data_IF_100997199981
#
_entry.id   IF_100997199981
#
_cell.length_a   1.000
_cell.length_b   1.000
_cell.length_c   1.000
_cell.angle_alpha   90.00
_cell.angle_beta   90.00
_cell.angle_gamma   90.00
#
_symmetry.space_group_name_H-M   'P 1'
#
loop_
_entity.id
_entity.type
_entity.pdbx_description
1 polymer ?
#
# COMPACT_ATOMS: atom_id res chain seq x y z
N UNK A 1 6.24 61.06 1.11
CA UNK A 1 4.83 61.74 0.67
C UNK A 1 3.99 60.32 -0.43
N UNK A 2 2.45 60.32 0.35
CA UNK A 2 1.47 59.75 -0.22
C UNK A 2 0.70 60.21 -1.24
N UNK A 3 -0.07 59.73 -2.30
CA UNK A 3 -1.48 59.45 -1.84
C UNK A 3 -1.74 58.01 -2.51
N UNK A 4 -2.58 56.86 -2.34
CA UNK A 4 -3.84 57.63 -1.48
C UNK A 4 -5.06 57.63 -2.62
N UNK A 5 -5.66 56.24 -3.09
CA UNK A 5 -6.85 56.46 -3.53
C UNK A 5 -7.53 55.30 -2.83
N UNK A 6 -8.53 55.93 -2.13
CA UNK A 6 -10.43 56.56 -2.27
C UNK A 6 -11.23 55.16 -2.91
N UNK A 7 -11.73 54.64 -2.10
CA UNK A 7 -12.96 53.96 -1.67
C UNK A 7 -14.40 55.05 -2.32
N UNK A 8 -15.19 54.51 -3.25
CA UNK A 8 -16.64 55.18 -3.39
C UNK A 8 -17.33 53.64 -3.48
N UNK A 9 -18.42 53.44 -2.53
CA UNK A 9 -19.55 52.51 -2.08
C UNK A 9 -20.42 53.25 -3.55
N UNK A 10 -21.23 52.37 -3.81
CA UNK A 10 -22.85 52.86 -4.27
C UNK A 10 -23.60 51.41 -4.15
N UNK A 11 -24.37 51.59 -2.94
CA UNK A 11 -25.40 51.16 -2.38
C UNK A 11 -26.82 51.34 -3.34
N UNK A 12 -27.50 50.43 -3.77
CA UNK A 12 -29.19 50.92 -4.31
C UNK A 12 -29.41 49.79 -4.31
N UNK A 13 -30.74 48.50 -3.58
CA UNK A 13 -31.69 48.54 -3.92
C UNK A 13 -32.57 49.08 -3.03
N UNK A 14 -34.28 49.05 -3.99
CA UNK A 14 -34.90 47.84 -3.00
C UNK A 14 -36.12 47.94 -3.76
N UNK A 15 -36.76 46.89 -3.59
CA UNK A 15 -38.24 46.59 -3.43
C UNK A 15 -38.70 45.58 -4.92
N UNK A 16 -39.08 44.52 -4.50
CA UNK A 16 -40.64 44.10 -4.17
C UNK A 16 -41.55 44.14 -5.16
N UNK A 17 -42.03 42.76 -5.65
CA UNK A 17 -43.79 42.88 -5.95
C UNK A 17 -43.80 41.24 -6.17
N UNK A 18 -44.96 40.89 -5.11
CA UNK A 18 -45.83 39.72 -5.13
C UNK A 18 -46.32 39.26 -6.53
N UNK A 19 -46.65 38.34 -7.09
CA UNK A 19 -48.14 37.64 -7.70
C UNK A 19 -48.09 36.30 -7.61
N UNK A 20 -48.82 35.85 -6.67
CA UNK A 20 -49.01 34.51 -6.16
C UNK A 20 -50.56 34.31 -7.29
N UNK A 21 -50.37 33.01 -7.87
CA UNK A 21 -51.30 32.38 -8.67
C UNK A 21 -51.10 31.27 -8.81
N UNK A 22 -52.34 30.28 -7.91
CA UNK A 22 -52.48 29.00 -7.61
C UNK A 22 -53.14 28.47 -9.06
N UNK A 23 -53.46 26.95 -9.00
CA UNK A 23 -54.39 26.22 -9.73
C UNK A 23 -54.05 24.66 -9.74
N UNK A 24 -54.69 23.38 -9.49
CA UNK A 24 -55.16 23.08 -8.14
C UNK A 24 -54.66 21.45 -8.09
N UNK A 25 -54.69 20.99 -6.66
CA UNK A 25 -54.67 19.74 -6.45
C UNK A 25 -56.06 18.91 -6.76
N UNK A 26 -55.55 18.22 -7.24
CA UNK A 26 -56.60 16.91 -7.38
C UNK A 26 -56.20 15.47 -6.40
N UNK A 27 -56.77 15.36 -5.68
CA UNK A 27 -56.73 14.16 -4.89
C UNK A 27 -57.43 13.12 -5.28
N UNK A 28 -56.92 11.80 -5.15
CA UNK A 28 -57.20 10.43 -5.24
C UNK A 28 -57.10 10.01 -4.41
N UNK A 29 -57.87 9.04 -3.68
CA UNK A 29 -56.89 8.13 -2.66
C UNK A 29 -57.62 6.61 -3.26
N UNK A 30 -56.53 5.58 -3.35
CA UNK A 30 -57.18 4.28 -2.46
C UNK A 30 -56.37 3.18 -3.21
N UNK A 31 -55.77 2.67 -2.37
CA UNK A 31 -54.96 0.84 -1.94
C UNK A 31 -54.92 -0.26 -3.00
N UNK A 32 -54.33 -1.00 -2.57
CA UNK A 32 -53.49 -1.96 -3.36
C UNK A 32 -53.75 -2.86 -3.85
N UNK A 33 -52.96 -3.39 -5.26
CA UNK A 33 -52.52 -5.43 -5.39
C UNK A 33 -52.27 -5.83 -6.36
N UNK A 34 -51.86 -6.67 -6.88
CA UNK A 34 -51.30 -7.65 -7.93
C UNK A 34 -50.09 -7.63 -9.00
N UNK A 35 -49.02 -8.37 -8.34
CA UNK A 35 -48.07 -8.49 -9.19
C UNK A 35 -48.90 -9.13 -10.62
N UNK A 36 -48.34 -8.33 -11.64
CA UNK A 36 -47.94 -9.20 -13.14
C UNK A 36 -46.59 -9.75 -13.66
N UNK A 37 -45.90 -10.60 -13.36
CA UNK A 37 -44.86 -10.89 -14.54
C UNK A 37 -45.62 -10.91 -15.92
N UNK A 38 -45.04 -10.06 -17.05
CA UNK A 38 -45.02 -9.71 -18.09
C UNK A 38 -44.33 -11.31 -19.10
N UNK A 39 -45.07 -12.25 -19.20
CA UNK A 39 -44.40 -13.14 -20.34
C UNK A 39 -44.85 -12.62 -21.71
N UNK A 40 -43.56 -12.72 -22.27
CA UNK A 40 -43.22 -12.80 -23.93
C UNK A 40 -43.36 -14.18 -24.70
N UNK A 41 -44.06 -14.15 -25.47
CA UNK A 41 -44.03 -15.30 -26.52
C UNK A 41 -43.35 -14.55 -27.46
N UNK A 42 -42.85 -15.71 -28.58
CA UNK A 42 -41.77 -15.39 -29.55
C UNK A 42 -42.48 -15.02 -30.98
N UNK A 43 -41.87 -14.15 -31.44
CA UNK A 43 -42.58 -13.40 -32.72
C UNK A 43 -41.08 -13.27 -33.87
N UNK A 44 -40.79 -14.23 -34.52
CA UNK A 44 -40.20 -14.59 -35.76
C UNK A 44 -39.70 -13.01 -36.37
N UNK A 45 -38.89 -12.38 -36.88
CA UNK A 45 -38.70 -11.80 -37.88
C UNK A 45 -37.16 -10.99 -38.10
N UNK A 46 -36.13 -11.63 -38.89
CA UNK A 46 -34.92 -11.14 -39.66
C UNK A 46 -34.01 -11.28 -38.89
N UNK A 47 -32.77 -12.22 -39.05
CA UNK A 47 -30.95 -11.99 -38.47
C UNK A 47 -30.42 -11.32 -39.51
N UNK A 48 -29.60 -9.70 -39.18
CA UNK A 48 -28.62 -9.90 -39.67
C UNK A 48 -27.38 -10.22 -39.27
N UNK A 49 -26.88 -11.32 -39.59
CA UNK A 49 -25.57 -12.18 -39.45
C UNK A 49 -24.03 -10.74 -39.57
N UNK A 50 -24.43 -10.66 -38.89
CA UNK A 50 -22.70 -9.82 -39.20
C UNK A 50 -21.46 -11.31 -38.60
N UNK A 51 -21.36 -11.56 -39.65
CA UNK A 51 -20.31 -12.35 -40.17
C UNK A 51 -18.94 -12.40 -38.82
N UNK A 52 -18.87 -13.58 -37.73
CA UNK A 52 -17.31 -13.29 -37.05
C UNK A 52 -16.40 -13.26 -37.75
N UNK A 53 -14.72 -12.91 -37.29
CA UNK A 53 -13.89 -13.85 -38.31
C UNK A 53 -13.52 -14.54 -37.69
N UNK A 54 -13.03 -15.88 -38.36
CA UNK A 54 -12.77 -16.88 -38.03
C UNK A 54 -11.40 -17.36 -37.11
N UNK A 55 -11.95 -17.90 -35.74
CA UNK A 55 -11.27 -18.80 -35.00
C UNK A 55 -11.61 -18.12 -33.20
N UNK A 56 -12.31 -18.89 -32.90
CA UNK A 56 -12.78 -19.47 -31.55
C UNK A 56 -13.30 -20.85 -31.72
N UNK A 57 -12.65 -21.87 -31.71
CA UNK A 57 -12.85 -23.22 -31.22
C UNK A 57 -13.83 -23.16 -29.90
N UNK A 58 -14.58 -23.95 -29.70
CA UNK A 58 -15.57 -23.95 -28.45
C UNK A 58 -14.70 -24.86 -27.90
N UNK A 59 -13.77 -24.12 -26.58
CA UNK A 59 -12.88 -25.18 -25.55
C UNK A 59 -14.03 -25.14 -24.13
N UNK A 60 -14.68 -26.38 -24.20
CA UNK A 60 -14.98 -26.10 -22.66
C UNK A 60 -14.13 -26.55 -21.65
N UNK A 61 -13.28 -25.46 -21.55
CA UNK A 61 -12.30 -25.40 -20.59
C UNK A 61 -12.26 -24.32 -19.62
N UNK A 62 -12.54 -24.28 -18.73
CA UNK A 62 -12.86 -23.67 -17.28
C UNK A 62 -11.39 -22.71 -17.29
N UNK A 63 -11.72 -21.65 -17.53
CA UNK A 63 -10.72 -20.55 -17.17
C UNK A 63 -10.58 -20.60 -15.96
N UNK A 64 -8.87 -20.79 -15.27
CA UNK A 64 -8.87 -20.73 -13.56
C UNK A 64 -9.42 -19.22 -13.36
N UNK A 65 -10.65 -19.63 -12.15
CA UNK A 65 -11.13 -18.82 -11.53
C UNK A 65 -10.38 -17.91 -10.60
N UNK A 66 -10.15 -16.90 -11.17
CA UNK A 66 -9.37 -16.13 -9.76
C UNK A 66 -10.45 -15.92 -8.86
N UNK A 67 -10.11 -16.87 -7.86
CA UNK A 67 -10.79 -17.05 -6.74
C UNK A 67 -10.80 -15.87 -5.99
N UNK A 68 -12.08 -15.67 -5.44
CA UNK A 68 -12.65 -13.82 -4.71
C UNK A 68 -11.28 -14.47 -3.40
N UNK A 69 -10.74 -13.10 -3.21
CA UNK A 69 -9.90 -12.77 -2.09
C UNK A 69 -10.70 -13.28 -0.54
N UNK A 70 -9.91 -13.45 0.12
CA UNK A 70 -10.27 -14.01 1.18
C UNK A 70 -11.11 -12.59 1.94
N UNK A 71 -12.19 -12.68 2.35
CA UNK A 71 -13.42 -11.51 2.92
C UNK A 71 -14.28 -11.38 1.91
N UNK A 72 -14.17 -11.28 0.62
CA UNK A 72 -14.92 -11.23 -0.09
C UNK A 72 -16.46 -11.95 -0.58
N UNK A 73 -17.49 -11.82 -0.48
CA UNK A 73 -18.49 -12.70 -1.06
C UNK A 73 -17.98 -13.69 -2.09
N UNK A 74 -18.79 -15.37 -1.78
CA UNK A 74 -18.29 -16.24 -2.87
C UNK A 74 -19.04 -15.37 -4.15
N UNK A 75 -20.04 -14.95 -4.72
CA UNK A 75 -20.23 -14.42 -5.93
C UNK A 75 -19.37 -12.96 -6.80
N UNK A 76 -18.37 -12.84 -5.64
CA UNK A 76 -17.33 -11.76 -6.27
C UNK A 76 -16.33 -12.56 -7.02
N UNK A 77 -16.24 -11.64 -8.47
CA UNK A 77 -15.53 -12.52 -9.55
C UNK A 77 -15.82 -13.82 -9.89
N UNK A 78 -17.20 -13.78 -9.74
CA UNK A 78 -18.21 -15.32 -10.14
C UNK A 78 -18.90 -14.46 -11.39
N UNK A 79 -18.64 -15.53 -12.93
CA UNK A 79 -19.52 -14.90 -13.84
C UNK A 79 -20.84 -15.40 -13.63
N UNK A 80 -21.88 -14.33 -14.17
CA UNK A 80 -23.22 -13.97 -13.95
C UNK A 80 -24.24 -15.25 -14.72
N UNK A 81 -24.71 -16.02 -13.57
CA UNK A 81 -25.67 -16.95 -14.21
C UNK A 81 -25.96 -17.37 -15.30
N UNK A 82 -26.71 -16.47 -16.37
CA UNK A 82 -27.13 -16.14 -17.51
C UNK A 82 -26.32 -15.77 -18.63
N UNK A 83 -24.46 -16.06 -18.35
CA UNK A 83 -23.56 -16.16 -19.20
C UNK A 83 -23.36 -13.97 -19.26
N UNK A 84 -22.30 -14.01 -20.72
CA UNK A 84 -22.10 -13.10 -20.78
C UNK A 84 -23.60 -11.97 -21.72
N UNK A 85 -24.38 -12.49 -22.41
CA UNK A 85 -25.43 -11.91 -22.71
C UNK A 85 -26.31 -11.07 -21.45
N UNK A 86 -26.73 -11.87 -20.53
CA UNK A 86 -27.59 -11.73 -19.30
C UNK A 86 -26.58 -10.74 -18.60
N UNK A 87 -24.84 -11.05 -18.61
CA UNK A 87 -24.68 -9.95 -17.74
C UNK A 87 -24.07 -8.76 -18.69
N UNK A 88 -24.30 -8.42 -20.32
CA UNK A 88 -24.04 -7.32 -20.79
C UNK A 88 -25.88 -6.63 -20.50
N UNK A 89 -26.82 -6.99 -20.62
CA UNK A 89 -28.12 -6.44 -20.12
C UNK A 89 -28.48 -6.01 -18.59
N UNK A 90 -27.64 -6.62 -17.50
CA UNK A 90 -27.39 -6.04 -16.61
C UNK A 90 -26.92 -4.87 -16.57
N UNK A 91 -25.58 -4.63 -16.96
CA UNK A 91 -24.90 -3.78 -17.35
C UNK A 91 -25.55 -2.67 -18.03
N UNK A 92 -25.91 -2.81 -18.64
CA UNK A 92 -26.47 -1.73 -19.47
C UNK A 92 -27.31 -1.18 -18.38
N UNK A 93 -28.40 -1.82 -18.02
CA UNK A 93 -29.48 -1.04 -16.52
C UNK A 93 -28.44 -0.52 -15.73
N UNK A 94 -27.70 -1.04 -15.45
CA UNK A 94 -26.73 -0.69 -14.30
C UNK A 94 -25.82 0.35 -14.05
N UNK A 95 -24.95 0.61 -15.50
CA UNK A 95 -24.35 1.28 -16.10
C UNK A 95 -24.90 2.95 -15.33
N UNK A 96 -25.71 3.54 -15.28
CA UNK A 96 -26.19 5.09 -15.65
C UNK A 96 -25.86 5.65 -14.29
N UNK A 97 -26.56 4.37 -13.18
CA UNK A 97 -26.53 4.55 -11.84
C UNK A 97 -25.26 4.45 -11.35
N UNK A 98 -24.23 3.34 -11.82
CA UNK A 98 -23.07 3.40 -10.72
C UNK A 98 -22.00 4.24 -11.23
N UNK A 99 -22.48 4.94 -12.70
CA UNK A 99 -21.18 6.35 -13.35
C UNK A 99 -21.88 7.38 -12.97
N UNK A 100 -23.19 7.73 -12.13
CA UNK A 100 -23.44 8.61 -11.34
C UNK A 100 -23.62 8.70 -10.07
N UNK A 101 -23.25 7.44 -9.63
CA UNK A 101 -22.90 7.03 -8.46
C UNK A 101 -21.28 7.57 -8.03
N UNK A 102 -20.54 7.03 -8.67
CA UNK A 102 -18.85 7.28 -8.87
C UNK A 102 -18.66 8.71 -8.64
N UNK A 103 -19.81 9.76 -10.04
CA UNK A 103 -19.03 11.16 -10.00
C UNK A 103 -19.81 11.86 -8.84
N UNK A 104 -20.52 11.28 -8.28
CA UNK A 104 -21.24 12.35 -6.75
C UNK A 104 -20.37 11.82 -5.35
N UNK A 105 -19.37 10.54 -5.49
CA UNK A 105 -18.93 10.14 -4.24
C UNK A 105 -17.57 10.38 -4.46
N UNK A 106 -16.85 10.41 -5.86
CA UNK A 106 -15.62 10.71 -6.12
C UNK A 106 -15.25 11.73 -6.35
N UNK A 107 -15.75 12.28 -8.11
CA UNK A 107 -15.38 12.74 -8.89
C UNK A 107 -15.73 12.47 -10.34
N UNK A 108 -16.66 13.30 -10.75
CA UNK A 108 -17.13 12.94 -12.43
C UNK A 108 -15.93 12.99 -13.07
N UNK A 109 -14.58 13.00 -13.00
CA UNK A 109 -13.26 13.17 -13.94
C UNK A 109 -13.13 11.72 -14.03
N UNK A 110 -13.24 10.64 -12.78
CA UNK A 110 -12.66 9.72 -13.16
C UNK A 110 -13.92 8.48 -14.06
N UNK A 111 -15.23 9.84 -14.29
CA UNK A 111 -16.28 8.98 -15.01
C UNK A 111 -16.42 8.16 -16.52
N UNK A 112 -15.37 8.73 -17.27
CA UNK A 112 -14.92 8.05 -18.38
C UNK A 112 -13.69 6.83 -17.95
N UNK A 113 -13.10 6.72 -17.30
CA UNK A 113 -11.93 5.59 -17.06
C UNK A 113 -13.48 4.37 -16.49
N UNK A 114 -13.96 4.76 -15.36
CA UNK A 114 -15.22 3.99 -15.61
C UNK A 114 -16.13 3.59 -16.76
N UNK A 115 -16.63 4.45 -17.27
CA UNK A 115 -17.07 3.81 -18.28
C UNK A 115 -16.24 2.74 -19.38
N UNK A 116 -15.11 3.35 -19.61
CA UNK A 116 -14.01 2.41 -20.42
C UNK A 116 -14.08 1.10 -19.84
N UNK A 117 -14.19 0.96 -17.96
CA UNK A 117 -14.24 -0.32 -17.94
C UNK A 117 -15.69 -1.25 -18.31
N UNK A 118 -16.68 -0.01 -17.50
CA UNK A 118 -17.88 -1.01 -18.27
C UNK A 118 -18.16 -1.43 -19.29
N UNK A 119 -17.51 -0.68 -20.61
CA UNK A 119 -18.10 -1.50 -21.39
C UNK A 119 -16.60 -1.77 -22.37
N UNK A 120 -16.29 -2.34 -22.21
CA UNK A 120 -14.90 -3.64 -22.40
C UNK A 120 -13.44 -3.22 -22.16
N UNK A 121 -13.32 -2.47 -21.27
CA UNK A 121 -11.97 -1.94 -21.12
C UNK A 121 -11.14 -1.12 -21.99
N UNK A 122 -9.79 -0.90 -22.16
CA UNK A 122 -8.90 0.59 -22.34
C UNK A 122 -7.37 -0.41 -22.69
N UNK A 123 -6.42 0.32 -24.09
CA UNK A 123 -5.22 -0.23 -23.76
C UNK A 123 -4.57 0.44 -22.58
N UNK A 124 -3.29 0.34 -22.06
CA UNK A 124 -3.13 1.24 -20.82
C UNK A 124 -2.15 2.84 -21.60
N UNK A 125 -3.27 3.15 -20.53
CA UNK A 125 -3.49 4.89 -20.69
C UNK A 125 -1.78 5.00 -19.56
N UNK A 126 -1.43 6.80 -20.22
CA UNK A 126 -0.44 7.49 -19.16
C UNK A 126 -1.71 8.83 -18.70
N UNK A 127 -2.15 8.69 -17.92
CA UNK A 127 -2.60 9.45 -16.77
C UNK A 127 -1.89 10.62 -15.94
N UNK A 128 -0.53 10.56 -15.82
CA UNK A 128 0.17 11.58 -15.75
C UNK A 128 -0.40 13.00 -15.65
N UNK A 129 -0.50 13.84 -16.66
CA UNK A 129 -0.96 14.73 -16.90
C UNK A 129 -2.53 15.26 -16.53
N UNK A 130 -3.53 14.49 -16.32
CA UNK A 130 -4.57 14.14 -15.56
C UNK A 130 -5.03 14.09 -14.60
N UNK A 131 -4.38 13.34 -13.46
CA UNK A 131 -4.45 13.27 -12.52
C UNK A 131 -3.38 13.09 -11.37
N UNK A 132 -2.25 13.50 -12.05
CA UNK A 132 -0.74 13.52 -11.38
C UNK A 132 -0.92 14.82 -10.14
N UNK A 133 -1.38 15.26 -9.95
CA UNK A 133 -1.79 16.32 -9.06
C UNK A 133 -2.59 15.86 -7.88
N UNK A 134 -3.19 15.02 -8.54
CA UNK A 134 -4.43 14.41 -7.19
C UNK A 134 -3.49 13.78 -6.76
N UNK A 135 -2.84 12.82 -7.10
CA UNK A 135 -1.55 11.55 -6.76
C UNK A 135 -0.65 12.58 -5.72
N UNK A 136 -0.33 13.51 -6.24
CA UNK A 136 0.57 14.00 -5.46
C UNK A 136 -0.10 15.17 -3.88
N UNK A 137 -1.28 15.35 -4.55
CA UNK A 137 -2.09 16.04 -2.97
C UNK A 137 -2.62 14.87 -2.34
N UNK A 138 -2.74 13.82 -2.45
CA UNK A 138 -3.10 12.36 -1.91
C UNK A 138 -2.43 12.30 -0.44
N UNK A 139 -3.28 11.84 0.48
CA UNK A 139 -2.84 11.47 2.52
C UNK A 139 -1.83 10.39 1.79
N UNK A 140 -2.09 9.50 0.99
CA UNK A 140 -1.45 8.06 1.08
C UNK A 140 -0.16 8.97 0.80
N UNK A 141 0.31 8.99 -0.45
CA UNK A 141 1.48 10.00 -1.09
C UNK A 141 2.05 10.69 0.11
N UNK A 142 1.54 11.59 1.21
CA UNK A 142 2.04 12.46 2.00
C UNK A 142 2.62 11.56 2.74
N UNK A 143 1.86 10.53 3.34
CA UNK A 143 2.56 9.43 4.45
C UNK A 143 3.49 8.84 3.85
N UNK A 144 3.88 8.28 2.47
CA UNK A 144 4.82 7.46 1.88
C UNK A 144 6.18 8.48 1.71
N UNK A 145 5.51 10.11 1.27
CA UNK A 145 7.25 10.89 1.33
C UNK A 145 7.58 11.19 2.73
N UNK A 146 6.93 11.03 3.73
CA UNK A 146 7.15 11.00 5.01
C UNK A 146 7.92 9.58 6.05
N UNK A 147 7.64 8.47 5.27
CA UNK A 147 8.35 7.44 5.32
C UNK A 147 8.95 7.53 4.98
N UNK A 148 9.44 7.76 3.31
CA UNK A 148 11.10 7.97 2.71
C UNK A 148 11.78 8.96 3.21
N UNK A 149 11.25 9.74 3.32
CA UNK A 149 12.00 11.00 3.58
C UNK A 149 12.92 10.67 5.31
N UNK A 150 12.01 9.87 6.19
CA UNK A 150 12.14 9.67 7.46
C UNK A 150 13.55 8.40 7.54
N UNK A 151 13.56 7.62 6.71
CA UNK A 151 14.52 6.69 6.23
C UNK A 151 15.87 7.03 5.58
N UNK A 152 15.80 8.69 4.49
CA UNK A 152 16.63 9.23 4.52
C UNK A 152 17.22 9.86 5.39
N UNK A 153 16.48 10.50 6.00
CA UNK A 153 17.24 11.31 7.71
C UNK A 153 18.06 10.44 7.86
N UNK A 154 17.61 8.82 8.41
CA UNK A 154 17.91 8.12 9.35
C UNK A 154 19.22 7.65 8.75
N UNK A 155 19.52 7.77 7.49
CA UNK A 155 20.68 7.01 6.70
C UNK A 155 22.16 7.99 6.91
N UNK A 156 21.69 9.70 6.58
CA UNK A 156 22.47 10.46 6.31
C UNK A 156 22.60 10.53 7.89
N UNK A 157 22.28 10.75 8.94
CA UNK A 157 22.58 10.51 10.27
C UNK A 157 23.51 9.78 10.98
N UNK A 158 23.28 8.20 10.31
CA UNK A 158 24.21 7.11 10.16
C UNK A 158 25.50 7.06 9.52
N UNK A 159 25.27 7.49 8.38
CA UNK A 159 26.31 7.84 7.33
C UNK A 159 26.80 8.89 6.53
N UNK A 160 26.86 10.03 7.28
CA UNK A 160 27.01 11.23 6.20
C UNK A 160 27.80 11.05 5.18
N UNK A 161 27.49 11.56 3.83
CA UNK A 161 28.07 11.75 3.17
C UNK A 161 29.28 13.12 2.96
N UNK A 162 30.42 12.93 2.28
CA UNK A 162 31.44 13.51 2.34
C UNK A 162 30.66 15.05 1.96
N UNK A 163 31.31 16.23 1.98
CA UNK A 163 30.88 17.36 1.78
C UNK A 163 32.39 18.14 1.26
N UNK A 164 32.87 18.17 -0.39
CA UNK A 164 33.96 18.78 -0.39
C UNK A 164 33.78 20.08 -0.36
N UNK A 165 34.94 21.21 0.33
CA UNK A 165 35.14 22.24 0.79
C UNK A 165 33.40 22.84 1.16
N UNK A 166 32.85 21.92 1.85
CA UNK A 166 31.86 22.17 2.36
C UNK A 166 30.86 22.78 1.26
N UNK A 167 30.87 22.45 0.21
CA UNK A 167 29.68 22.21 -0.97
C UNK A 167 28.34 21.81 -0.46
N UNK A 168 27.09 22.17 -1.05
CA UNK A 168 26.21 21.05 -1.05
C UNK A 168 26.29 19.99 -2.25
N UNK A 169 25.80 18.98 -1.94
CA UNK A 169 26.12 17.45 -2.39
C UNK A 169 24.62 17.08 -3.23
N UNK A 170 24.55 16.73 -4.34
CA UNK A 170 23.22 15.53 -5.01
C UNK A 170 23.71 14.41 -3.89
N UNK A 171 22.43 13.34 -3.65
CA UNK A 171 22.59 12.26 -4.08
C UNK A 171 21.51 11.79 -4.07
N UNK A 172 21.25 10.34 -4.77
CA UNK A 172 20.25 9.54 -5.42
C UNK A 172 19.73 8.41 -4.27
N UNK A 173 18.50 8.94 -4.06
CA UNK A 173 18.02 8.63 -2.81
C UNK A 173 17.26 6.45 -3.10
N UNK A 174 17.17 6.47 -4.30
CA UNK A 174 17.12 5.16 -4.29
C UNK A 174 17.86 4.22 -3.92
N UNK A 175 19.42 4.85 -4.12
CA UNK A 175 20.90 4.04 -3.70
C UNK A 175 21.28 4.24 -2.41
N UNK A 176 20.54 5.01 -1.30
CA UNK A 176 20.53 5.09 0.18
C UNK A 176 19.64 4.12 0.55
N UNK A 177 18.23 4.76 0.00
CA UNK A 177 17.26 3.47 0.91
C UNK A 177 16.57 2.72 0.23
N UNK A 178 17.17 1.54 -0.30
CA UNK A 178 16.82 0.81 -1.49
C UNK A 178 15.74 -0.12 -0.34
N UNK A 179 15.57 -0.72 0.34
CA UNK A 179 14.96 -1.23 0.90
C UNK A 179 13.49 -0.75 1.09
N UNK A 180 13.44 0.44 2.11
CA UNK A 180 12.29 1.60 1.52
C UNK A 180 11.83 1.85 0.24
N UNK A 181 12.38 1.81 -0.53
CA UNK A 181 11.77 2.03 -2.01
C UNK A 181 11.38 0.67 -2.01
N UNK A 182 11.68 -0.38 -2.11
CA UNK A 182 11.21 -2.06 -1.62
C UNK A 182 9.94 -1.99 -1.57
N UNK A 183 9.56 -1.37 0.07
CA UNK A 183 8.62 -1.54 0.70
C UNK A 183 7.29 -1.08 0.22
N UNK A 184 7.46 0.33 -0.65
CA UNK A 184 6.27 1.13 -0.63
C UNK A 184 5.37 0.20 -1.64
N UNK A 185 6.36 -0.69 -3.00
CA UNK A 185 5.60 -1.21 -4.02
C UNK A 185 5.36 -3.17 -3.12
N UNK A 186 5.32 -3.15 -2.39
CA UNK A 186 5.68 -4.82 -2.01
C UNK A 186 4.18 -4.56 -1.10
N UNK A 187 2.96 -5.54 -1.79
CA UNK A 187 1.87 -6.03 -1.41
C UNK A 187 1.76 -6.08 0.31
N UNK A 188 0.75 -6.04 0.68
CA UNK A 188 0.83 -6.42 2.31
C UNK A 188 1.90 -6.26 3.17
N UNK A 189 2.75 -5.09 2.92
CA UNK A 189 3.91 -4.38 3.19
C UNK A 189 3.27 -3.44 4.23
N UNK A 190 4.12 -3.28 5.71
CA UNK A 190 3.04 -2.05 6.30
C UNK A 190 3.24 -0.91 5.44
N UNK A 191 4.34 -0.71 4.89
CA UNK A 191 4.69 0.54 4.51
C UNK A 191 4.15 1.17 2.80
N UNK A 192 3.50 -0.28 2.62
CA UNK A 192 3.38 0.14 0.95
C UNK A 192 2.42 0.96 0.44
N UNK A 193 2.19 1.67 -0.69
CA UNK A 193 1.68 3.34 -1.05
C UNK A 193 0.14 2.52 -1.61
N UNK A 194 -0.16 2.32 -0.73
CA UNK A 194 -1.71 1.83 -0.75
C UNK A 194 -3.06 3.09 -0.48
N UNK A 195 -3.17 3.34 -1.76
CA UNK A 195 -4.57 4.25 -1.72
C UNK A 195 -5.76 3.78 -1.61
N UNK A 196 -6.25 4.24 -0.43
CA UNK A 196 -7.28 3.73 0.64
C UNK A 196 -7.92 4.13 0.60
N UNK A 197 -7.96 5.97 0.86
CA UNK A 197 -8.40 6.90 1.56
C UNK A 197 -10.06 7.26 0.55
N UNK A 198 -10.96 7.56 1.60
CA UNK A 198 -12.20 6.94 0.82
C UNK A 198 -12.15 8.56 -0.04
N UNK A 199 -12.91 8.49 -0.96
CA UNK A 199 -13.44 10.26 -1.64
C UNK A 199 -11.77 10.87 -2.48
N UNK A 200 -10.94 10.36 -2.41
CA UNK A 200 -9.47 10.72 -2.93
C UNK A 200 -9.87 9.72 -4.44
N UNK A 201 -9.67 10.89 -5.57
CA UNK A 201 -9.05 9.76 -7.07
C UNK A 201 -8.24 9.11 -7.04
N UNK A 202 -7.19 9.09 -6.73
CA UNK A 202 -6.43 8.19 -6.44
C UNK A 202 -6.94 6.90 -5.67
N UNK A 203 -7.41 6.81 -4.56
CA UNK A 203 -8.04 5.73 -3.16
C UNK A 203 -9.32 4.87 -4.49
N UNK A 204 -9.54 5.88 -5.38
CA UNK A 204 -11.09 5.45 -6.19
C UNK A 204 -10.38 4.39 -7.46
N UNK A 205 -8.77 4.84 -8.08
CA UNK A 205 -8.35 4.76 -9.10
C UNK A 205 -7.38 3.52 -8.95
N UNK A 206 -6.67 3.84 -8.22
CA UNK A 206 -5.44 2.89 -7.83
C UNK A 206 -5.21 2.85 -6.59
N UNK A 207 -6.13 1.41 -6.32
CA UNK A 207 -6.17 1.15 -4.82
C UNK A 207 -4.72 0.17 -4.08
N UNK A 208 -5.35 -1.06 -3.96
CA UNK A 208 -4.30 -1.97 -3.48
C UNK A 208 -2.97 -2.47 -4.27
N UNK A 209 -2.54 -2.74 -4.40
CA UNK A 209 -1.47 -3.36 -5.12
C UNK A 209 -1.56 -5.12 -5.38
N UNK A 210 -2.27 -4.90 -6.57
CA UNK A 210 -2.26 -5.83 -7.32
C UNK A 210 -0.82 -7.39 -8.27
N UNK A 211 -0.91 -8.03 -7.97
CA UNK A 211 -0.03 -8.91 -8.17
C UNK A 211 -0.14 -10.45 -9.28
N UNK A 212 -1.09 -10.70 -9.64
CA UNK A 212 -1.88 -11.30 -10.14
C UNK A 212 -2.67 -11.21 -11.33
N UNK A 213 -2.46 -9.61 -11.76
CA UNK A 213 -3.23 -9.83 -13.13
C UNK A 213 -2.53 -10.50 -14.65
N UNK A 214 -1.36 -10.21 -14.74
CA UNK A 214 -0.90 -11.92 -15.76
C UNK A 214 -1.12 -12.71 -15.22
N UNK A 215 -0.97 -13.59 -14.37
CA UNK A 215 -1.82 -14.86 -13.88
C UNK A 215 -2.79 -15.16 -13.55
N UNK A 216 -3.58 -14.13 -13.95
CA UNK A 216 -5.06 -14.45 -13.63
C UNK A 216 -6.42 -13.52 -14.91
N UNK A 217 -6.02 -13.63 -16.05
CA UNK A 217 -6.39 -12.55 -16.78
C UNK A 217 -8.07 -12.59 -17.35
N UNK A 218 -8.95 -12.03 -16.28
CA UNK A 218 -10.19 -11.80 -16.93
C UNK A 218 -10.70 -10.62 -17.00
N UNK A 219 -12.08 -10.97 -17.91
CA UNK A 219 -12.84 -9.52 -18.60
C UNK A 219 -12.67 -9.63 -20.31
N UNK A 220 -13.46 -8.49 -20.83
CA UNK A 220 -13.48 -8.63 -21.81
C UNK A 220 -12.07 -8.36 -22.46
N UNK A 221 -11.11 -7.31 -21.37
CA UNK A 221 -9.46 -6.93 -22.20
C UNK A 221 -8.59 -6.83 -20.85
N UNK A 222 -8.27 -7.95 -20.07
CA UNK A 222 -7.30 -8.22 -19.41
C UNK A 222 -5.93 -7.26 -19.13
N UNK A 223 -5.43 -6.84 -17.91
CA UNK A 223 -4.56 -6.08 -17.88
C UNK A 223 -3.44 -6.83 -18.47
N UNK A 224 -2.37 -6.26 -19.65
CA UNK A 224 -1.22 -6.26 -19.88
C UNK A 224 0.09 -6.06 -18.62
N UNK A 225 -0.03 -5.87 -17.23
CA UNK A 225 0.87 -5.65 -16.17
C UNK A 225 0.04 -5.98 -14.55
N UNK A 226 1.12 -6.35 -13.84
CA UNK A 226 0.63 -6.54 -12.49
C UNK A 226 0.24 -4.57 -12.19
N UNK A 227 0.14 -4.39 -10.92
CA UNK A 227 0.19 -3.08 -10.30
C UNK A 227 1.81 -3.19 -9.88
N UNK A 228 2.22 -1.77 -9.93
CA UNK A 228 3.17 -1.06 -9.17
C UNK A 228 3.64 0.20 -8.55
N UNK A 229 4.50 -0.04 -7.63
CA UNK A 229 4.54 1.51 -7.18
C UNK A 229 5.86 1.43 -7.00
N UNK A 230 6.64 2.78 -6.96
CA UNK A 230 7.87 2.68 -7.95
C UNK A 230 8.33 4.82 -7.10
N UNK A 231 9.48 4.53 -6.88
CA UNK A 231 10.29 5.90 -6.11
C UNK A 231 11.39 6.34 -6.96
N UNK A 232 11.59 7.06 -8.07
CA UNK A 232 13.06 7.55 -8.31
C UNK A 232 13.61 9.04 -7.72
N UNK A 233 14.83 9.66 -7.92
CA UNK A 233 15.21 11.03 -7.37
C UNK A 233 16.12 11.54 -6.42
N UNK A 234 16.55 12.07 -6.11
CA UNK A 234 17.88 12.76 -5.62
C UNK A 234 16.82 13.69 -4.49
N UNK A 235 18.60 13.95 -3.21
CA UNK A 235 18.33 15.11 -2.20
C UNK A 235 19.25 15.80 -3.17
N UNK A 236 19.40 17.57 -2.37
CA UNK A 236 20.17 18.15 -2.24
C UNK A 236 20.32 18.44 -0.82
N UNK A 237 21.51 17.51 -0.63
CA UNK A 237 22.14 18.31 0.91
C UNK A 237 22.78 19.07 1.17
N UNK A 238 22.92 20.15 1.73
CA UNK A 238 23.65 21.25 2.47
C UNK A 238 24.07 21.10 4.03
N UNK A 239 25.52 21.11 3.87
CA UNK A 239 26.30 21.42 5.45
C UNK A 239 25.99 22.46 6.14
N UNK A 240 25.52 22.70 6.92
CA UNK A 240 25.04 23.46 8.48
C UNK A 240 26.16 23.75 9.26
N UNK A 241 26.41 25.39 9.92
CA UNK A 241 27.44 25.31 10.30
C UNK A 241 27.76 24.86 11.91
N UNK A 242 26.60 24.65 12.12
CA UNK A 242 26.15 24.00 13.06
C UNK A 242 26.57 21.88 13.55
N UNK A 243 26.92 21.64 12.11
CA UNK A 243 27.12 20.46 11.90
C UNK A 243 26.39 19.58 11.54
N UNK A 244 24.93 20.00 11.28
CA UNK A 244 23.78 19.12 10.91
C UNK A 244 23.85 19.43 9.33
N UNK A 245 22.33 18.32 8.89
CA UNK A 245 22.63 18.62 7.27
C UNK A 245 21.23 18.71 7.05
N UNK A 246 20.99 20.07 6.11
CA UNK A 246 19.38 20.09 5.35
C UNK A 246 19.51 19.57 3.97
N UNK A 247 18.36 18.83 4.31
CA UNK A 247 18.14 17.48 3.58
C UNK A 247 16.61 18.20 2.42
N UNK A 248 16.80 18.16 1.51
CA UNK A 248 15.47 18.80 0.39
C UNK A 248 15.71 17.65 -0.92
N UNK A 249 14.81 16.63 -0.72
CA UNK A 249 14.15 15.50 -1.43
C UNK A 249 13.51 15.88 -2.28
N UNK A 250 14.02 15.37 -3.78
CA UNK A 250 12.70 15.51 -5.04
C UNK A 250 12.62 14.34 -5.33
N UNK A 251 11.50 13.78 -4.85
CA UNK A 251 10.41 12.05 -5.21
C UNK A 251 9.94 12.26 -6.37
N UNK A 252 9.98 11.22 -7.21
CA UNK A 252 9.03 11.39 -8.04
C UNK A 252 8.67 9.72 -8.14
N UNK A 253 7.62 9.64 -8.28
CA UNK A 253 6.68 8.24 -8.03
C UNK A 253 6.22 8.21 -9.01
N UNK A 254 5.96 6.53 -9.51
CA UNK A 254 5.50 6.71 -10.66
C UNK A 254 4.74 5.39 -10.02
N UNK A 255 3.06 5.26 -10.57
CA UNK A 255 2.45 3.99 -10.32
C UNK A 255 1.74 3.26 -11.48
N UNK A 256 2.38 2.21 -11.67
CA UNK A 256 1.56 1.24 -12.48
C UNK A 256 0.06 0.41 -11.84
N UNK A 257 -1.25 0.89 -12.25
CA UNK A 257 -2.43 0.03 -11.74
C UNK A 257 -3.55 -0.01 -13.05
N UNK A 258 -4.00 -0.76 -12.36
CA UNK A 258 -5.61 -1.27 -13.27
C UNK A 258 -6.85 -0.95 -12.65
N UNK A 259 -7.51 -0.12 -13.00
CA UNK A 259 -9.03 -0.90 -12.93
C UNK A 259 -9.75 -1.80 -13.33
N UNK A 260 -9.45 -2.56 -12.20
CA UNK A 260 -10.17 -4.17 -12.21
C UNK A 260 -10.86 -4.02 -11.43
N UNK A 261 -11.71 -5.33 -11.23
CA UNK A 261 -12.51 -5.85 -9.87
C UNK A 261 -11.88 -7.80 -9.73
N UNK A 262 -11.44 -8.18 -10.68
CA UNK A 262 -10.81 -9.57 -11.38
C UNK A 262 -9.27 -9.50 -11.97
N UNK A 263 -8.52 -9.58 -11.55
CA UNK A 263 -8.42 -9.73 -9.49
C UNK A 263 -8.38 -9.02 -9.40
N UNK A 264 -9.07 -8.60 -8.09
CA UNK A 264 -8.93 -7.52 -7.35
C UNK A 264 -9.95 -7.38 -5.63
N UNK A 265 -10.07 -6.49 -5.39
CA UNK A 265 -10.80 -6.23 -3.63
C UNK A 265 -12.00 -5.82 -4.17
N UNK A 266 -12.88 -6.61 -3.32
CA UNK A 266 -14.78 -6.25 -3.13
C UNK A 266 -14.59 -5.08 -2.59
N UNK A 267 -13.83 -4.20 -1.95
CA UNK A 267 -13.56 -3.29 -0.90
C UNK A 267 -14.63 -3.36 0.31
N UNK A 268 -14.74 -2.29 0.80
CA UNK A 268 -15.73 -1.87 2.22
C UNK A 268 -17.23 -2.56 1.59
N UNK A 269 -17.44 -3.27 2.73
CA UNK A 269 -19.19 -3.59 2.97
C UNK A 269 -20.36 -2.60 2.30
N UNK A 270 -20.07 -1.34 2.37
CA UNK A 270 -20.79 -0.42 1.63
C UNK A 270 -20.35 -0.61 0.18
N UNK A 271 -19.54 -0.50 -0.09
CA UNK A 271 -18.61 -0.48 -2.08
C UNK A 271 -19.33 -1.70 -2.97
N UNK A 272 -19.30 -2.88 -1.79
CA UNK A 272 -20.24 -4.04 -2.76
C UNK A 272 -21.39 -3.90 -3.31
N UNK A 273 -21.78 -3.14 -3.00
CA UNK A 273 -23.30 -3.05 -3.39
C UNK A 273 -23.25 -2.46 -5.40
N UNK A 274 -21.58 -1.84 -5.52
CA UNK A 274 -21.36 -1.72 -6.77
C UNK A 274 -20.68 -2.48 -7.10
N UNK A 275 -19.06 -2.68 -6.55
CA UNK A 275 -18.52 -3.65 -6.61
C UNK A 275 -18.70 -4.81 -7.40
N UNK A 276 -19.61 -5.72 -6.21
CA UNK A 276 -20.00 -7.18 -6.48
C UNK A 276 -20.39 -7.24 -8.33
N UNK A 277 -21.51 -6.54 -8.24
CA UNK A 277 -22.02 -6.77 -9.64
C UNK A 277 -21.00 -6.79 -11.00
N UNK A 278 -20.13 -5.55 -10.34
CA UNK A 278 -19.31 -5.20 -11.81
C UNK A 278 -18.49 -5.73 -11.36
N UNK A 279 -17.61 -6.84 -10.65
CA UNK A 279 -16.99 -7.81 -10.49
C UNK A 279 -17.35 -9.07 -11.39
N UNK A 280 -18.60 -9.17 -11.20
CA UNK A 280 -19.48 -10.60 -12.26
C UNK A 280 -19.87 -9.92 -13.28
N UNK A 281 -19.79 -8.58 -14.25
CA UNK A 281 -19.46 -8.19 -15.55
C UNK A 281 -17.93 -8.38 -15.83
N UNK A 282 -17.35 -8.28 -15.56
CA UNK A 282 -15.92 -8.83 -15.89
C UNK A 282 -15.39 -9.82 -15.69
N UNK A 283 -15.93 -10.92 -14.75
CA UNK A 283 -16.04 -12.28 -14.55
C UNK A 283 -16.66 -12.75 -16.06
N UNK A 284 -17.98 -12.00 -16.52
CA UNK A 284 -18.37 -12.59 -17.51
C UNK A 284 -17.86 -12.25 -19.04
N UNK A 285 -17.01 -11.50 -19.05
CA UNK A 285 -16.66 -11.31 -20.31
C UNK A 285 -16.79 -10.04 -20.82
N UNK A 286 -17.61 -9.21 -20.11
CA UNK A 286 -18.63 -8.09 -20.73
C UNK A 286 -18.10 -6.28 -20.44
N UNK A 287 -17.30 -6.57 -19.34
CA UNK A 287 -16.52 -5.34 -18.52
C UNK A 287 -15.01 -5.81 -18.95
N UNK A 288 -14.17 -5.15 -18.62
CA UNK A 288 -12.46 -5.32 -18.89
C UNK A 288 -11.85 -4.09 -18.39
N UNK A 289 -10.34 -4.36 -18.34
CA UNK A 289 -9.36 -4.00 -17.35
C UNK A 289 -9.38 -2.55 -18.07
N UNK A 290 -9.16 -1.24 -17.21
CA UNK A 290 -8.36 -0.02 -17.68
C UNK A 290 -7.20 0.20 -17.08
N UNK A 291 -5.87 -0.33 -17.84
CA UNK A 291 -4.65 -0.15 -16.92
C UNK A 291 -4.15 1.28 -17.99
N UNK A 292 -3.21 1.56 -16.92
CA UNK A 292 -2.84 3.37 -16.58
C UNK A 292 -1.36 3.35 -15.72
N UNK A 293 -0.90 4.30 -16.47
CA UNK A 293 0.21 4.61 -15.45
C UNK A 293 0.23 6.22 -15.01
N UNK A 294 0.53 6.65 -13.70
CA UNK A 294 0.95 8.10 -13.39
C UNK A 294 2.01 8.42 -12.56
N UNK A 295 3.13 9.34 -13.79
CA UNK A 295 4.09 9.97 -13.08
C UNK A 295 3.69 10.80 -12.34
N UNK A 296 4.37 11.34 -11.27
CA UNK A 296 3.57 12.80 -10.07
C UNK A 296 5.00 12.81 -9.48
N UNK A 297 4.95 14.22 -8.86
CA UNK A 297 6.09 14.32 -7.91
C UNK A 297 5.50 14.66 -6.50
N UNK A 298 6.27 13.86 -5.90
CA UNK A 298 5.71 13.78 -4.37
C UNK A 298 6.02 15.71 -3.57
N UNK A 299 5.16 15.68 -2.76
CA UNK A 299 4.62 17.09 -1.91
C UNK A 299 6.15 17.43 -1.59
N UNK A 300 6.25 18.58 -1.29
CA UNK A 300 7.88 19.03 -1.25
C UNK A 300 7.86 18.49 0.54
N UNK A 301 9.36 18.39 0.92
CA UNK A 301 10.08 18.42 2.29
C UNK A 301 11.16 18.73 2.33
N UNK A 302 11.19 19.13 3.70
CA UNK A 302 12.77 19.88 3.85
C UNK A 302 12.70 18.89 5.81
N UNK A 303 13.88 18.56 5.85
CA UNK A 303 14.12 17.69 6.91
C UNK A 303 15.65 18.04 7.16
N UNK A 304 16.01 17.91 8.23
CA UNK A 304 17.39 18.16 8.91
C UNK A 304 17.84 16.88 9.65
N UNK A 305 19.04 16.48 9.11
CA UNK A 305 19.82 15.31 9.66
C UNK A 305 20.74 15.89 10.67
N UNK A 306 21.18 15.41 11.82
CA UNK A 306 22.00 15.72 13.01
C UNK A 306 22.76 14.73 13.29
N UNK A 307 24.06 14.47 12.26
CA UNK A 307 24.76 13.30 12.39
C UNK A 307 25.47 13.24 13.49
N UNK A 308 25.11 12.23 14.23
CA UNK A 308 26.27 12.58 15.58
C UNK A 308 27.90 12.37 15.11
N UNK A 309 28.22 13.27 15.68
CA UNK A 309 30.57 12.89 15.64
C UNK A 309 30.08 11.49 15.95
N UNK A 310 30.84 11.19 15.04
CA UNK A 310 31.77 9.40 15.11
C UNK A 310 32.10 9.67 16.59
N UNK A 311 31.84 8.57 17.75
CA UNK A 311 32.55 8.51 18.78
C UNK A 311 33.84 8.78 18.54
N UNK A 312 34.99 9.86 19.18
CA UNK A 312 36.06 10.12 18.67
C UNK A 312 36.75 8.67 18.98
N UNK A 313 37.44 8.67 18.15
CA UNK A 313 38.38 7.25 17.98
C UNK A 313 38.77 6.88 19.66
N UNK A 314 38.64 5.95 19.78
CA UNK A 314 38.93 5.95 21.64
C UNK A 314 40.76 5.87 21.45
N UNK A 315 41.33 6.94 22.37
CA UNK A 315 42.57 6.41 22.77
C UNK A 315 43.06 5.60 22.11
N UNK A 316 44.17 4.97 21.91
CA UNK A 316 44.30 3.66 21.25
C UNK A 316 44.29 3.01 22.68
N UNK A 317 43.40 1.47 22.75
CA UNK A 317 43.15 0.61 23.65
C UNK A 317 44.21 0.58 24.17
N UNK A 318 44.53 0.14 25.47
CA UNK A 318 45.61 -0.54 25.98
C UNK A 318 45.55 -1.92 25.06
N UNK A 319 46.23 -2.40 24.49
CA UNK A 319 46.17 -3.52 23.95
C UNK A 319 44.87 -4.60 24.20
N UNK A 320 44.41 -5.20 23.97
CA UNK A 320 43.54 -5.93 24.09
C UNK A 320 43.98 -7.44 25.24
N UNK A 321 43.40 -7.31 26.98
CA UNK A 321 44.14 -8.12 27.43
C UNK A 321 43.62 -9.68 26.64
N UNK A 322 44.57 -10.46 26.65
CA UNK A 322 44.89 -11.90 26.06
C UNK A 322 43.77 -12.34 26.45
N UNK A 323 43.00 -12.74 25.05
CA UNK A 323 42.01 -13.64 25.45
C UNK A 323 41.71 -14.69 26.69
N UNK A 324 40.77 -14.48 27.31
CA UNK A 324 40.68 -15.09 28.53
C UNK A 324 40.06 -16.38 27.86
N UNK A 325 40.45 -17.87 28.56
CA UNK A 325 39.69 -18.97 27.79
C UNK A 325 38.35 -19.12 28.23
N UNK A 326 37.97 -20.28 28.42
CA UNK A 326 36.60 -20.55 28.83
C UNK A 326 36.86 -20.17 30.62
N UNK A 327 35.18 -19.84 31.11
CA UNK A 327 35.30 -19.36 32.23
C UNK A 327 34.26 -20.75 32.58
N UNK A 328 34.49 -20.95 34.42
CA UNK A 328 33.63 -21.88 34.79
C UNK A 328 32.25 -20.56 35.50
N UNK A 329 30.95 -21.07 35.29
CA UNK A 329 30.14 -20.73 36.21
C UNK A 329 28.74 -21.48 36.84
N UNK A 330 28.33 -20.88 37.72
CA UNK A 330 27.40 -22.50 38.41
C UNK A 330 25.58 -21.77 38.15
N UNK A 331 24.76 -22.68 38.01
CA UNK A 331 23.78 -22.50 38.01
C UNK A 331 22.71 -22.09 39.17
N UNK A 332 22.28 -20.62 39.25
CA UNK A 332 21.46 -20.61 40.30
C UNK A 332 19.99 -20.70 40.11
N UNK A 333 19.32 -21.51 39.10
CA UNK A 333 17.78 -21.39 39.08
C UNK A 333 17.92 -23.06 39.16
N UNK A 334 16.23 -22.83 39.90
CA UNK A 334 16.15 -24.42 40.26
C UNK A 334 16.54 -25.58 39.11
N UNK A 335 15.93 -25.63 38.05
CA UNK A 335 15.89 -25.68 36.46
C UNK A 335 16.45 -24.87 35.25
N UNK A 336 17.67 -25.51 34.78
CA UNK A 336 17.77 -23.77 33.78
C UNK A 336 17.67 -24.76 32.67
N UNK A 337 17.07 -23.93 31.68
CA UNK A 337 16.96 -25.19 30.38
C UNK A 337 17.95 -24.79 29.77
N UNK A 338 18.86 -25.86 28.07
CA UNK A 338 20.04 -25.46 27.28
C UNK A 338 19.02 -25.48 26.16
N UNK A 339 19.15 -24.31 25.37
CA UNK A 339 18.36 -24.16 24.42
C UNK A 339 19.94 -23.95 23.03
N UNK A 340 18.98 -24.52 22.01
CA UNK A 340 19.62 -24.61 20.42
C UNK A 340 20.18 -23.16 20.14
N UNK A 341 19.53 -22.03 20.55
CA UNK A 341 20.04 -20.63 20.22
C UNK A 341 19.55 -19.70 21.55
N UNK A 342 20.29 -18.42 21.40
CA UNK A 342 20.10 -17.40 22.19
C UNK A 342 18.49 -17.02 21.84
N UNK A 343 17.99 -17.82 23.34
CA UNK A 343 16.10 -17.25 22.65
C UNK A 343 15.84 -18.01 23.48
N UNK A 344 14.60 -17.50 23.68
CA UNK A 344 13.32 -18.59 25.10
C UNK A 344 12.47 -19.24 23.97
N UNK A 345 12.16 -19.10 22.88
CA UNK A 345 11.60 -19.75 21.63
C UNK A 345 12.60 -21.06 20.76
N UNK A 346 13.61 -20.86 20.61
CA UNK A 346 14.66 -21.94 20.29
C UNK A 346 14.21 -23.34 20.90
N UNK A 347 14.57 -24.54 20.56
CA UNK A 347 13.88 -25.53 20.82
C UNK A 347 15.20 -26.37 22.37
N UNK A 348 14.71 -26.57 22.82
CA UNK A 348 14.85 -27.30 24.38
C UNK A 348 16.37 -28.21 24.18
N UNK A 349 17.45 -28.35 24.43
CA UNK A 349 18.55 -29.48 23.98
C UNK A 349 18.61 -30.30 25.33
N UNK A 350 18.10 -29.82 26.57
CA UNK A 350 18.37 -30.32 27.76
C UNK A 350 18.24 -29.35 28.73
N UNK A 351 18.28 -29.65 29.94
CA UNK A 351 18.73 -29.01 31.47
C UNK A 351 19.80 -28.97 32.45
N UNK A 352 19.84 -27.90 32.75
CA UNK A 352 20.80 -28.27 34.11
C UNK A 352 20.07 -28.31 34.95
N UNK A 353 20.37 -28.74 36.52
CA UNK A 353 19.98 -28.59 37.60
C UNK A 353 20.82 -27.44 38.55
N UNK A 354 20.11 -26.77 39.47
CA UNK A 354 20.82 -25.97 40.13
C UNK A 354 21.94 -26.19 41.01
N UNK A 355 22.93 -25.43 41.22
CA UNK A 355 24.34 -25.61 41.67
C UNK A 355 25.54 -26.42 40.43
N UNK A 356 24.94 -26.82 39.53
CA UNK A 356 25.85 -27.53 38.49
C UNK A 356 26.84 -26.81 37.97
N UNK A 357 28.22 -26.74 38.23
CA UNK A 357 29.42 -26.15 37.62
C UNK A 357 29.08 -26.25 35.54
N UNK A 358 29.20 -25.56 35.30
CA UNK A 358 29.44 -26.00 33.44
C UNK A 358 29.98 -24.35 33.06
N UNK A 359 31.20 -24.74 32.22
CA UNK A 359 31.72 -24.25 31.12
C UNK A 359 31.23 -23.17 30.56
N UNK A 360 31.75 -21.87 30.56
CA UNK A 360 31.21 -21.08 29.29
C UNK A 360 32.09 -20.89 28.76
N UNK A 361 32.24 -21.47 27.16
CA UNK A 361 32.64 -21.18 26.45
C UNK A 361 33.02 -19.61 25.46
N UNK A 362 31.96 -19.18 25.32
CA UNK A 362 31.81 -17.65 25.13
C UNK A 362 30.44 -17.17 25.51
N UNK A 363 30.08 -15.89 25.59
CA UNK A 363 28.98 -15.12 25.21
C UNK A 363 28.21 -14.39 23.93
N UNK A 364 27.22 -14.56 23.67
CA UNK A 364 26.50 -13.91 22.49
C UNK A 364 25.54 -13.04 23.18
N UNK A 365 24.96 -11.92 22.22
CA UNK A 365 23.58 -11.43 22.30
C UNK A 365 22.48 -12.22 22.33
N UNK A 366 21.43 -12.09 22.61
CA UNK A 366 20.29 -13.10 22.17
C UNK A 366 19.28 -12.21 22.90
N UNK A 367 17.94 -12.73 22.87
CA UNK A 367 16.54 -12.37 23.34
C UNK A 367 16.38 -11.94 24.49
N UNK A 368 16.07 -10.52 25.33
CA UNK A 368 16.24 -10.49 27.07
C UNK A 368 15.17 -11.31 27.76
N UNK A 369 16.32 -11.85 28.85
CA UNK A 369 15.77 -12.65 29.84
C UNK A 369 16.12 -12.05 31.29
N UNK A 370 14.63 -11.14 31.86
CA UNK A 370 14.62 -10.72 32.74
C UNK A 370 15.64 -9.65 32.85
N UNK A 371 15.67 -8.59 32.04
CA UNK A 371 16.37 -7.48 32.23
C UNK A 371 18.23 -7.58 31.73
N UNK A 372 18.26 -9.12 30.74
CA UNK A 372 20.06 -9.15 30.24
C UNK A 372 19.38 -9.61 29.03
N UNK A 373 19.96 -9.55 28.09
CA UNK A 373 20.06 -9.89 26.65
C UNK A 373 21.20 -11.05 26.47
N UNK A 374 22.05 -11.29 27.44
CA UNK A 374 23.38 -12.36 27.41
C UNK A 374 23.26 -13.86 27.51
N UNK A 375 23.68 -14.27 27.09
CA UNK A 375 23.50 -15.64 26.49
C UNK A 375 25.35 -16.58 26.76
N UNK A 376 24.70 -17.44 27.74
CA UNK A 376 26.28 -18.19 27.83
C UNK A 376 25.97 -19.47 26.71
N UNK A 377 27.08 -19.84 26.25
CA UNK A 377 27.46 -21.20 25.26
C UNK A 377 28.65 -21.94 26.10
N UNK A 378 27.39 -23.33 25.98
CA UNK A 378 28.38 -24.07 26.98
C UNK A 378 28.57 -25.48 25.98
N UNK A 379 29.12 -26.40 26.57
CA UNK A 379 29.28 -27.57 25.37
C UNK A 379 27.95 -28.25 24.91
N UNK A 380 26.47 -28.32 25.72
CA UNK A 380 25.51 -28.72 25.03
C UNK A 380 24.88 -27.76 24.40
N UNK A 381 24.79 -26.28 24.46
CA UNK A 381 24.08 -25.24 23.59
C UNK A 381 23.76 -24.16 24.72
N UNK A 382 22.64 -23.06 24.50
CA UNK A 382 23.16 -21.49 25.24
C UNK A 382 22.25 -21.70 25.86
N UNK A 383 22.68 -21.09 27.70
CA UNK A 383 21.58 -20.64 28.51
C UNK A 383 21.77 -19.38 28.57
N UNK A 384 20.57 -18.37 29.31
CA UNK A 384 20.51 -17.21 29.66
C UNK A 384 21.73 -16.89 30.70
N UNK A 385 22.45 -16.22 30.87
CA UNK A 385 23.54 -15.56 31.76
C UNK A 385 22.63 -15.03 32.61
N UNK A 386 21.76 -14.51 33.14
CA UNK A 386 20.59 -14.07 34.09
C UNK A 386 20.95 -15.45 35.75
N UNK A 387 21.08 -16.64 34.77
CA UNK A 387 20.80 -17.43 35.82
C UNK A 387 22.26 -18.22 35.93
N UNK A 388 23.22 -18.10 35.40
CA UNK A 388 24.79 -18.32 35.60
C UNK A 388 25.29 -17.18 36.79
N UNK A 389 26.19 -17.99 37.59
CA UNK A 389 27.11 -16.89 38.95
C UNK A 389 28.32 -17.63 38.04
N UNK A 390 28.77 -15.94 37.87
CA UNK A 390 30.31 -16.68 36.92
C UNK A 390 31.54 -17.14 38.16
N UNK A 391 32.26 -17.68 38.01
CA UNK A 391 33.37 -18.62 38.87
C UNK A 391 34.80 -17.20 38.36
N UNK A 392 35.28 -16.76 39.44
CA UNK A 392 36.22 -15.68 39.10
C UNK A 392 35.62 -14.41 38.51
N UNK A 393 36.78 -13.41 38.28
CA UNK A 393 36.78 -11.90 37.75
C UNK A 393 37.37 -11.76 36.25
N UNK A 394 37.33 -13.00 35.36
CA UNK A 394 37.62 -12.84 34.12
C UNK A 394 36.17 -13.34 33.47
N UNK A 395 36.40 -12.10 32.08
CA UNK A 395 35.09 -12.14 31.10
C UNK A 395 35.50 -13.51 30.46
N UNK A 396 34.18 -14.19 29.71
CA UNK A 396 34.15 -14.99 29.08
C UNK A 396 33.94 -14.02 27.85
N UNK A 397 34.95 -15.48 26.27
CA UNK A 397 35.07 -14.84 25.28
C UNK A 397 33.97 -14.26 24.71
N UNK A 398 33.78 -13.52 23.87
CA UNK A 398 32.74 -13.39 22.90
C UNK A 398 32.23 -14.30 21.96
N UNK A 399 31.19 -14.69 21.19
CA UNK A 399 31.24 -15.73 20.20
C UNK A 399 30.47 -14.30 19.22
#
# INVERSE_FOLDING_TARGET
>A
MRPALSFRSCDRSPRASRASRGLPAVRRAAQPGASRALALSPGNGALIQRQAPPGAGAGAGGAPVCAPPAGCPASFCSPFAGGAFAAGLARDVAAPGLLAGIAAKVSPRVVPLWNQYLFGGSAAQNLSATFGADFTLSATTAATTDFLVDELRQDIEASPPPFPGGAPTIMDIPSRIPSAITAIGTPNDPDQMDFNVIGEIPGNIAGGIGANQLSCPIGARPSPFNDARTAAGAALLTPNADGSITIVPTIVFTVHDTIDLCPGNCGAPIEQLATVPMSQFEASGVSGDVPFIVTFIAPPRTVVAHPTAPPAPTPPSPAPPTPSGPIDGDITASRLRIRKAPGTSAPILGSYPRGTRIRIECQTTGEDVEGTDTWDRTDLGFVSDRFVRRIGSDAPPHC
#
